data_IF_647148335143
#
_entry.id   IF_647148335143
#
_cell.length_a   1.000
_cell.length_b   1.000
_cell.length_c   1.000
_cell.angle_alpha   90.00
_cell.angle_beta   90.00
_cell.angle_gamma   90.00
#
_symmetry.space_group_name_H-M   'P 1'
#
loop_
_entity.id
_entity.type
_entity.pdbx_description
1 polymer ?
#
# COMPACT_ATOMS: atom_id res chain seq x y z
N UNK A 1 10.67 -13.02 -16.33
CA UNK A 1 11.29 -14.08 -15.78
C UNK A 1 12.32 -13.92 -14.49
N UNK A 2 12.09 -13.01 -13.61
CA UNK A 2 12.81 -12.43 -12.30
C UNK A 2 11.32 -12.27 -11.68
N UNK A 3 9.84 -12.24 -11.83
CA UNK A 3 8.75 -12.42 -11.05
C UNK A 3 8.10 -13.50 -11.24
N UNK A 4 8.50 -14.66 -12.27
CA UNK A 4 8.27 -16.10 -12.25
C UNK A 4 9.09 -16.73 -11.43
N UNK A 5 10.23 -16.34 -11.49
CA UNK A 5 11.29 -17.04 -10.35
C UNK A 5 11.26 -16.84 -8.75
N UNK A 6 10.71 -15.74 -8.27
CA UNK A 6 10.58 -15.24 -7.08
C UNK A 6 9.21 -15.96 -6.68
N UNK A 7 7.93 -16.33 -7.94
CA UNK A 7 7.19 -17.10 -7.50
C UNK A 7 7.05 -18.47 -7.23
N UNK A 8 8.28 -18.85 -8.67
CA UNK A 8 8.82 -20.50 -8.21
C UNK A 8 9.13 -20.62 -7.15
N UNK A 9 10.03 -19.93 -6.70
CA UNK A 9 10.62 -20.18 -4.79
C UNK A 9 9.54 -20.02 -3.79
N UNK A 10 8.31 -19.37 -3.83
CA UNK A 10 7.47 -19.47 -3.29
C UNK A 10 6.24 -21.03 -3.41
N UNK A 11 6.62 -21.76 -4.35
CA UNK A 11 5.67 -23.07 -4.24
C UNK A 11 4.36 -22.77 -4.46
N UNK A 12 4.35 -21.49 -4.98
CA UNK A 12 2.65 -21.38 -5.34
C UNK A 12 2.68 -21.14 -6.62
N UNK A 13 2.90 -22.11 -7.50
CA UNK A 13 2.93 -22.12 -8.68
C UNK A 13 1.76 -23.28 -9.56
N UNK A 14 0.11 -22.42 -9.94
CA UNK A 14 -0.80 -23.35 -10.61
C UNK A 14 -0.09 -23.52 -11.63
N UNK A 15 -1.08 -24.44 -12.76
CA UNK A 15 -0.78 -24.69 -13.74
C UNK A 15 -1.01 -23.24 -14.76
N UNK A 16 -1.92 -22.83 -14.18
CA UNK A 16 -2.46 -21.76 -14.93
C UNK A 16 -1.39 -20.59 -14.84
N UNK A 17 -0.55 -20.42 -14.07
CA UNK A 17 0.53 -19.39 -14.31
C UNK A 17 1.86 -19.97 -15.29
N UNK A 18 2.06 -21.09 -15.50
CA UNK A 18 3.03 -21.54 -16.29
C UNK A 18 2.66 -21.16 -18.36
N UNK A 19 1.29 -21.15 -18.15
CA UNK A 19 0.75 -21.12 -19.57
C UNK A 19 1.07 -19.29 -19.81
N UNK A 20 0.63 -18.47 -19.20
CA UNK A 20 0.93 -17.10 -18.54
C UNK A 20 2.46 -16.58 -18.89
N UNK A 21 3.36 -17.42 -18.51
CA UNK A 21 4.59 -17.27 -18.26
C UNK A 21 5.29 -17.85 -20.15
N UNK A 22 4.46 -18.54 -20.41
CA UNK A 22 4.91 -19.28 -21.54
C UNK A 22 4.74 -17.95 -23.09
N UNK A 23 3.55 -17.20 -22.63
CA UNK A 23 2.78 -16.42 -23.34
C UNK A 23 3.55 -15.41 -24.33
N UNK A 24 4.55 -15.03 -25.07
CA UNK A 24 5.49 -14.19 -25.75
C UNK A 24 4.96 -12.97 -25.92
N UNK A 25 3.72 -12.71 -25.98
CA UNK A 25 3.12 -11.46 -25.44
C UNK A 25 3.36 -10.62 -23.93
N UNK A 26 3.85 -11.01 -22.84
CA UNK A 26 4.62 -10.58 -21.38
C UNK A 26 5.96 -11.22 -21.19
N UNK A 27 6.63 -11.31 -22.75
CA UNK A 27 7.70 -10.80 -22.68
C UNK A 27 8.31 -9.23 -22.46
N UNK A 28 8.12 -8.68 -21.03
CA UNK A 28 8.84 -7.58 -20.76
C UNK A 28 10.15 -7.38 -21.92
N UNK A 29 10.21 -7.15 -23.03
CA UNK A 29 11.36 -6.66 -24.15
C UNK A 29 12.27 -5.78 -23.33
N UNK A 30 13.61 -6.54 -22.58
CA UNK A 30 14.65 -6.32 -22.02
C UNK A 30 15.22 -4.96 -22.68
N UNK A 31 15.49 -5.03 -23.92
CA UNK A 31 16.05 -3.96 -24.60
C UNK A 31 15.11 -2.52 -24.81
N UNK A 32 13.76 -3.04 -24.96
CA UNK A 32 13.07 -1.77 -24.49
C UNK A 32 12.93 -1.01 -23.25
N UNK A 33 13.04 -2.22 -21.89
CA UNK A 33 13.25 -1.18 -21.12
C UNK A 33 14.86 -1.33 -20.63
N UNK A 34 15.62 -1.49 -21.14
CA UNK A 34 17.12 -0.82 -21.35
C UNK A 34 17.35 0.72 -22.16
N UNK A 35 16.26 0.60 -23.47
CA UNK A 35 16.40 1.67 -23.93
C UNK A 35 15.58 3.09 -23.48
N UNK A 36 14.35 2.50 -21.99
CA UNK A 36 13.62 3.24 -21.54
C UNK A 36 15.11 3.79 -20.51
N UNK A 37 15.52 2.89 -19.72
CA UNK A 37 16.23 2.97 -18.42
C UNK A 37 17.27 4.23 -19.16
N UNK A 38 17.99 3.98 -20.41
CA UNK A 38 19.14 4.60 -20.78
C UNK A 38 18.50 6.22 -21.04
N UNK A 39 17.17 6.68 -21.01
CA UNK A 39 16.92 8.03 -20.85
C UNK A 39 17.12 8.53 -18.96
N UNK A 40 18.33 9.68 -19.20
CA UNK A 40 18.38 9.79 -18.06
C UNK A 40 17.03 10.56 -17.41
N UNK A 41 16.32 10.87 -17.37
CA UNK A 41 14.82 11.53 -16.68
C UNK A 41 14.41 10.16 -16.32
N UNK A 42 13.83 9.12 -17.16
CA UNK A 42 13.47 8.18 -16.59
C UNK A 42 14.17 7.32 -15.16
N UNK A 43 15.49 7.43 -15.47
CA UNK A 43 16.18 6.81 -14.78
C UNK A 43 15.95 7.91 -12.61
N UNK A 44 15.96 9.08 -13.21
CA UNK A 44 15.40 10.08 -12.14
C UNK A 44 14.44 9.76 -11.15
N UNK A 45 13.48 9.34 -12.42
CA UNK A 45 11.79 9.10 -11.81
C UNK A 45 11.84 7.95 -10.93
N UNK A 46 12.72 7.19 -11.65
CA UNK A 46 12.90 5.58 -11.14
C UNK A 46 13.65 5.82 -9.19
N UNK A 47 14.26 6.45 -9.59
CA UNK A 47 15.02 6.84 -8.20
C UNK A 47 14.37 7.65 -7.05
N UNK A 48 13.53 8.68 -7.64
CA UNK A 48 12.34 9.57 -6.63
C UNK A 48 11.17 9.16 -6.36
N UNK A 49 10.87 7.87 -7.12
CA UNK A 49 9.71 7.03 -6.97
C UNK A 49 10.28 5.86 -5.58
N UNK A 50 11.50 5.26 -6.14
CA UNK A 50 12.43 4.35 -4.83
C UNK A 50 12.33 4.79 -3.54
N UNK A 51 13.36 5.62 -3.36
CA UNK A 51 13.42 6.81 -2.42
C UNK A 51 12.38 7.38 -1.33
N UNK A 52 11.07 7.57 -2.06
CA UNK A 52 9.91 7.68 -1.84
C UNK A 52 9.05 6.93 -1.35
N UNK A 53 9.51 5.55 -1.19
CA UNK A 53 9.15 3.64 -1.03
C UNK A 53 10.02 4.10 0.62
N UNK A 54 11.40 3.93 0.03
CA UNK A 54 12.19 3.78 1.17
C UNK A 54 11.74 4.36 2.12
N UNK A 55 11.28 5.74 2.17
CA UNK A 55 11.23 7.20 3.36
C UNK A 55 9.88 6.61 3.50
N UNK A 56 8.69 6.31 2.94
CA UNK A 56 7.74 5.69 3.56
C UNK A 56 7.88 4.22 4.61
N UNK A 57 8.32 3.45 4.41
CA UNK A 57 8.46 1.76 4.98
C UNK A 57 9.35 2.44 5.74
N UNK A 58 10.45 3.56 6.06
CA UNK A 58 11.17 3.74 7.16
C UNK A 58 10.85 4.72 8.24
N UNK A 59 9.47 5.72 7.73
CA UNK A 59 9.21 6.44 8.68
C UNK A 59 7.62 5.49 9.21
N UNK A 60 7.04 4.41 8.66
CA UNK A 60 6.15 3.70 9.49
C UNK A 60 6.82 3.10 10.44
N UNK A 61 8.14 1.99 10.07
CA UNK A 61 8.62 1.73 11.34
C UNK A 61 9.02 2.37 12.70
N UNK A 62 9.18 3.55 12.32
CA UNK A 62 9.87 4.48 13.11
C UNK A 62 8.46 4.89 13.88
N UNK A 63 7.20 5.09 13.12
CA UNK A 63 6.00 5.26 13.52
C UNK A 63 5.39 4.36 14.65
N UNK A 64 5.77 3.03 14.17
CA UNK A 64 5.77 1.78 15.23
C UNK A 64 6.39 1.75 16.47
N UNK A 65 7.69 1.96 16.08
CA UNK A 65 8.34 2.37 17.01
C UNK A 65 8.15 3.44 18.81
N UNK A 66 8.00 4.46 17.61
CA UNK A 66 7.51 5.33 18.84
C UNK A 66 6.07 4.82 19.32
N UNK A 67 5.13 4.32 18.46
CA UNK A 67 3.94 3.67 19.12
C UNK A 67 4.39 2.99 20.13
N UNK A 68 5.13 1.75 20.13
CA UNK A 68 5.46 0.61 21.28
C UNK A 68 6.65 1.46 22.58
N UNK A 69 6.87 2.27 21.68
CA UNK A 69 8.06 3.00 23.19
C UNK A 69 7.41 3.85 23.89
N UNK A 70 6.59 4.95 23.32
CA UNK A 70 6.12 6.20 23.80
C UNK A 70 4.33 5.91 24.42
N UNK A 71 3.75 4.69 23.54
CA UNK A 71 2.19 4.57 23.64
C UNK A 71 2.07 3.64 24.92
N UNK A 72 0.74 3.74 24.97
CA UNK A 72 0.37 2.46 25.94
C UNK A 72 0.32 1.46 25.14
N UNK A 73 0.83 0.21 25.76
CA UNK A 73 0.89 -1.34 25.42
C UNK A 73 -0.55 -1.80 24.65
N UNK A 74 -1.74 -1.22 25.44
CA UNK A 74 -2.84 -1.20 24.27
C UNK A 74 -3.19 -0.77 23.14
N UNK A 75 -2.80 0.59 22.54
CA UNK A 75 -2.46 1.14 21.73
C UNK A 75 -1.81 0.74 20.84
N UNK A 76 -0.43 0.60 21.34
CA UNK A 76 0.27 -0.47 20.42
C UNK A 76 0.35 -1.70 19.95
N UNK A 77 -0.26 -2.38 20.53
CA UNK A 77 -1.06 -3.72 19.73
C UNK A 77 -2.09 -3.31 19.10
N UNK A 78 -2.88 -2.23 18.95
CA UNK A 78 -4.34 -2.04 18.38
C UNK A 78 -3.65 -1.38 16.78
N UNK A 79 -2.63 -0.67 16.96
CA UNK A 79 -2.00 0.01 15.42
C UNK A 79 -1.17 -0.62 15.03
N UNK A 80 -0.37 -1.79 15.75
CA UNK A 80 0.65 -2.92 14.70
C UNK A 80 0.12 -4.32 14.53
N UNK A 81 -1.34 -4.47 14.49
CA UNK A 81 -2.09 -5.51 14.69
C UNK A 81 -1.90 -6.10 13.37
N UNK A 82 -1.74 -7.60 13.56
CA UNK A 82 -2.03 -8.55 12.10
C UNK A 82 -3.73 -8.97 11.82
N UNK A 83 -3.91 -8.21 10.74
CA UNK A 83 -5.41 -7.80 10.47
C UNK A 83 -5.66 -9.59 10.48
N UNK A 84 -5.10 -10.18 9.40
CA UNK A 84 -5.21 -11.63 8.40
C UNK A 84 -5.48 -12.37 9.85
N UNK A 85 -4.67 -11.99 10.55
CA UNK A 85 -5.19 -13.03 12.04
C UNK A 85 -5.96 -12.84 12.84
N UNK A 86 -6.45 -11.78 13.04
CA UNK A 86 -7.47 -10.82 13.71
C UNK A 86 -8.64 -11.13 13.28
N UNK A 87 -8.87 -11.42 11.48
CA UNK A 87 -10.32 -11.42 10.89
C UNK A 87 -10.74 -13.64 11.00
N UNK A 88 -9.46 -13.91 11.36
CA UNK A 88 -9.52 -15.78 11.45
C UNK A 88 -10.15 -15.55 13.06
N UNK A 89 -9.74 -14.96 13.78
CA UNK A 89 -10.03 -14.87 15.19
C UNK A 89 -11.50 -14.65 15.78
N UNK A 90 -11.71 -13.62 14.51
CA UNK A 90 -13.33 -12.74 15.01
C UNK A 90 -14.16 -14.00 14.26
N UNK A 91 -14.21 -14.44 13.24
CA UNK A 91 -14.87 -15.36 12.82
C UNK A 91 -14.90 -16.42 13.92
N UNK A 92 -14.13 -16.91 13.79
CA UNK A 92 -14.51 -17.98 15.17
C UNK A 92 -15.40 -17.81 16.07
N UNK A 93 -15.53 -16.49 16.28
CA UNK A 93 -16.11 -15.84 18.09
C UNK A 93 -17.48 -14.87 17.57
N UNK A 94 -17.79 -14.51 16.12
CA UNK A 94 -18.76 -13.57 15.83
C UNK A 94 -19.47 -14.36 15.03
N UNK A 95 -18.91 -15.07 14.17
CA UNK A 95 -19.72 -15.30 12.44
C UNK A 95 -18.74 -14.34 11.68
N UNK A 96 -19.27 -14.96 10.11
CA UNK A 96 -18.71 -14.10 8.84
C UNK A 96 -19.36 -12.55 9.02
N UNK A 97 -20.61 -12.11 9.27
CA UNK A 97 -20.67 -10.63 9.45
C UNK A 97 -20.35 -9.90 10.54
N UNK A 98 -20.55 -10.21 11.90
CA UNK A 98 -20.00 -10.08 13.11
C UNK A 98 -18.17 -9.96 12.56
N UNK A 99 -17.45 -10.71 12.05
CA UNK A 99 -16.14 -10.41 11.64
C UNK A 99 -15.90 -9.30 11.17
N UNK A 100 -16.38 -9.03 9.82
CA UNK A 100 -16.57 -7.82 8.99
C UNK A 100 -16.69 -6.81 9.50
N UNK A 101 -17.86 -6.49 9.91
CA UNK A 101 -18.24 -5.16 10.90
C UNK A 101 -17.20 -4.55 11.87
N UNK A 102 -16.52 -5.53 13.05
CA UNK A 102 -15.77 -5.40 13.78
C UNK A 102 -14.21 -5.17 13.14
N UNK A 103 -14.12 -5.92 11.77
CA UNK A 103 -12.76 -5.54 11.04
C UNK A 103 -12.38 -4.16 10.52
N UNK A 104 -13.77 -3.66 10.42
CA UNK A 104 -13.69 -1.93 9.87
C UNK A 104 -13.05 -1.27 10.90
N UNK A 105 -13.51 -1.07 12.34
CA UNK A 105 -12.45 -0.62 13.34
C UNK A 105 -11.20 -0.85 13.72
N UNK A 106 -10.78 -2.37 13.00
CA UNK A 106 -9.89 -2.90 13.34
C UNK A 106 -8.62 -2.91 12.50
N UNK A 107 -8.90 -2.91 11.34
CA UNK A 107 -8.49 -2.44 9.77
C UNK A 107 -7.63 -1.16 9.51
N UNK A 108 -8.83 0.30 10.17
CA UNK A 108 -8.65 1.36 10.05
C UNK A 108 -7.80 1.90 11.23
N UNK A 109 -7.81 1.30 12.48
CA UNK A 109 -6.69 1.41 13.50
C UNK A 109 -5.58 1.03 13.14
N UNK A 110 -5.27 -0.61 12.68
CA UNK A 110 -3.80 -0.72 11.56
C UNK A 110 -3.16 -0.30 11.00
N UNK A 111 -4.23 0.12 10.17
CA UNK A 111 -3.26 0.94 9.01
C UNK A 111 -3.11 2.46 9.18
N UNK A 112 -3.65 3.18 9.95
CA UNK A 112 -3.56 4.51 10.56
C UNK A 112 -2.12 5.23 10.41
N UNK A 113 -1.41 4.10 10.84
CA UNK A 113 0.19 4.34 11.08
C UNK A 113 0.88 4.18 9.37
N UNK A 114 0.45 3.26 8.91
CA UNK A 114 0.99 2.99 7.32
C UNK A 114 0.52 4.40 6.60
N UNK A 115 -0.93 4.73 6.58
CA UNK A 115 -1.59 6.25 5.67
C UNK A 115 -0.80 7.27 6.32
N UNK A 116 -0.52 7.38 7.41
CA UNK A 116 -0.36 8.55 7.74
C UNK A 116 1.24 8.66 7.62
N UNK A 117 1.76 7.47 7.41
CA UNK A 117 3.50 8.07 6.99
C UNK A 117 3.14 7.98 5.80
N UNK A 118 2.77 7.77 4.62
CA UNK A 118 2.68 7.89 3.09
C UNK A 118 2.41 9.74 3.08
N UNK A 119 1.13 9.77 3.87
CA UNK A 119 0.81 11.41 3.68
C UNK A 119 2.37 12.09 4.24
N UNK A 120 2.84 11.96 5.09
CA UNK A 120 3.84 12.66 5.89
C UNK A 120 4.90 12.67 4.64
N UNK A 121 5.51 11.39 4.02
CA UNK A 121 6.28 11.76 2.97
C UNK A 121 5.95 12.58 2.13
N UNK A 122 5.12 12.38 1.46
CA UNK A 122 4.42 12.95 -0.04
C UNK A 122 3.96 14.33 -0.11
N UNK A 123 3.78 14.97 1.58
CA UNK A 123 3.86 16.49 2.09
C UNK A 123 4.87 17.15 2.26
N UNK A 124 5.63 16.28 2.62
CA UNK A 124 6.97 16.75 3.02
C UNK A 124 8.08 16.89 1.79
N UNK A 125 7.28 16.14 0.86
CA UNK A 125 7.97 16.23 -0.93
C UNK A 125 7.19 17.52 -1.18
N UNK A 126 5.83 17.54 -1.39
CA UNK A 126 5.58 18.83 -1.91
C UNK A 126 5.63 19.87 -1.18
N UNK A 127 6.18 20.28 -0.15
CA UNK A 127 6.76 21.09 0.90
C UNK A 127 8.33 21.21 0.71
N UNK A 128 8.84 20.62 0.27
CA UNK A 128 10.43 20.73 -0.30
C UNK A 128 10.41 21.08 -2.05
N UNK A 129 9.45 20.84 -2.75
CA UNK A 129 9.34 21.42 -3.93
C UNK A 129 8.38 22.84 -3.70
N UNK A 130 7.95 23.21 -2.69
CA UNK A 130 7.61 24.64 -2.34
C UNK A 130 8.53 25.30 -2.29
N UNK A 131 9.69 25.35 -1.68
CA UNK A 131 10.89 25.87 -1.15
C UNK A 131 11.85 26.01 -2.75
N UNK A 132 11.98 24.90 -3.33
CA UNK A 132 12.70 25.33 -4.52
C UNK A 132 11.99 26.07 -5.77
N UNK A 133 10.71 26.02 -5.67
CA UNK A 133 10.23 27.28 -6.31
C UNK A 133 8.89 27.75 -5.71
N UNK A 134 9.09 28.72 -5.27
CA UNK A 134 7.77 29.71 -4.53
C UNK A 134 6.94 30.35 -5.44
N UNK A 135 7.42 30.05 -6.83
CA UNK A 135 6.31 30.59 -7.87
C UNK A 135 5.45 29.91 -8.64
N UNK A 136 5.23 28.45 -7.87
CA UNK A 136 4.45 27.58 -8.03
C UNK A 136 3.38 27.50 -7.04
N UNK A 137 3.12 28.41 -6.45
CA UNK A 137 2.24 28.18 -4.59
C UNK A 137 0.84 27.38 -5.05
N UNK A 138 0.20 27.83 -6.29
CA UNK A 138 -0.67 27.22 -6.86
C UNK A 138 -0.98 25.97 -7.12
N UNK A 139 -0.13 25.29 -8.09
CA UNK A 139 0.26 24.30 -8.42
C UNK A 139 1.13 23.59 -7.26
N UNK A 140 1.60 23.63 -6.30
CA UNK A 140 2.45 23.23 -5.37
C UNK A 140 1.12 22.50 -4.13
N UNK A 141 -0.29 23.57 -3.76
CA UNK A 141 -0.89 23.64 -2.78
C UNK A 141 -2.00 22.50 -4.16
N UNK A 142 -2.53 22.78 -5.12
CA UNK A 142 -3.31 21.74 -5.79
C UNK A 142 -2.79 20.27 -5.37
N UNK A 143 -1.45 19.86 -5.99
CA UNK A 143 -0.75 18.97 -5.75
C UNK A 143 -0.96 18.28 -4.01
N UNK A 144 -0.75 19.52 -3.02
CA UNK A 144 -0.59 18.44 -1.93
C UNK A 144 -2.40 18.13 -1.30
N UNK A 145 -3.43 18.77 -2.05
CA UNK A 145 -4.82 18.62 -2.06
C UNK A 145 -4.41 17.17 -2.68
N UNK A 146 -4.63 17.29 -3.98
CA UNK A 146 -4.45 15.64 -4.67
C UNK A 146 -4.15 14.34 -3.62
N UNK A 147 -2.97 14.69 -3.41
CA UNK A 147 -1.92 13.43 -2.55
C UNK A 147 -3.04 13.36 -1.12
N UNK A 148 -3.39 14.17 -0.88
CA UNK A 148 -4.26 14.58 0.75
C UNK A 148 -5.25 13.34 0.37
N UNK A 149 -6.27 13.65 -0.44
CA UNK A 149 -7.69 13.21 -0.94
C UNK A 149 -6.99 12.02 -1.40
N UNK A 150 -6.24 11.70 -2.24
CA UNK A 150 -5.76 9.88 -2.66
C UNK A 150 -5.67 9.42 -1.56
N UNK A 151 -4.45 9.68 -0.39
CA UNK A 151 -4.29 9.17 0.30
C UNK A 151 -5.10 8.45 1.25
N UNK A 152 -6.33 9.41 1.89
CA UNK A 152 -7.80 9.23 2.88
C UNK A 152 -8.59 8.40 1.98
N UNK A 153 -8.38 8.73 0.52
CA UNK A 153 -9.50 7.43 -0.06
C UNK A 153 -8.55 5.85 -0.40
N UNK A 154 -7.36 5.66 -0.46
CA UNK A 154 -6.67 4.95 0.24
C UNK A 154 -7.08 4.23 1.39
N UNK A 155 -6.86 4.71 2.47
CA UNK A 155 -7.14 4.27 3.35
C UNK A 155 -8.50 3.67 3.70
N UNK A 156 -9.31 4.57 3.44
CA UNK A 156 -11.10 4.45 3.64
C UNK A 156 -11.39 3.12 2.25
N UNK A 157 -10.35 3.14 0.95
CA UNK A 157 -10.86 2.31 0.55
C UNK A 157 -10.29 0.80 1.19
N UNK A 158 -8.66 0.75 1.10
CA UNK A 158 -8.69 -0.22 2.10
C UNK A 158 -9.29 -0.91 3.39
N UNK A 159 -9.42 -0.08 3.99
CA UNK A 159 -10.05 -0.42 5.25
C UNK A 159 -11.86 -1.04 5.05
N UNK A 160 -12.22 -0.73 3.89
CA UNK A 160 -13.85 -0.92 3.27
C UNK A 160 -13.17 -2.11 2.57
N UNK A 161 -12.54 -2.15 1.79
CA UNK A 161 -11.82 -3.74 1.19
C UNK A 161 -11.76 -4.77 2.07
N UNK A 162 -10.81 -4.50 3.74
CA UNK A 162 -10.42 -5.53 4.12
C UNK A 162 -11.59 -6.10 4.61
N UNK A 163 -12.83 -5.49 5.18
CA UNK A 163 -13.88 -5.38 5.52
C UNK A 163 -14.97 -6.90 4.95
N UNK A 164 -15.04 -5.83 3.31
CA UNK A 164 -15.64 -6.70 2.33
C UNK A 164 -14.79 -8.08 1.75
N UNK A 165 -13.72 -7.87 2.24
CA UNK A 165 -12.87 -9.16 1.53
C UNK A 165 -13.29 -10.14 2.60
N UNK A 166 -13.29 -9.71 4.18
CA UNK A 166 -13.42 -10.74 5.44
C UNK A 166 -14.72 -11.31 5.12
N UNK A 167 -16.03 -10.40 4.66
CA UNK A 167 -17.48 -11.16 4.26
C UNK A 167 -17.35 -12.14 3.81
N UNK A 168 -16.13 -12.36 2.56
CA UNK A 168 -16.24 -12.84 1.59
C UNK A 168 -15.17 -14.60 2.03
N UNK A 169 -14.22 -13.99 2.36
CA UNK A 169 -13.29 -15.09 2.99
C UNK A 169 -12.41 -14.17 3.78
N UNK A 170 -12.72 -14.77 5.37
CA UNK A 170 -11.97 -14.26 6.44
C UNK A 170 -10.29 -14.58 6.13
N UNK A 171 -8.88 -13.92 6.39
CA UNK A 171 -7.71 -14.25 5.86
C UNK A 171 -7.53 -13.77 4.72
N UNK A 172 -7.62 -14.54 3.79
CA UNK A 172 -7.17 -14.41 1.94
C UNK A 172 -7.82 -12.83 1.88
N UNK A 173 -9.16 -13.23 1.83
CA UNK A 173 -10.41 -12.13 1.34
C UNK A 173 -10.05 -11.25 2.09
N UNK A 174 -9.88 -10.89 3.39
CA UNK A 174 -8.93 -9.68 4.18
C UNK A 174 -7.88 -9.05 3.10
N UNK A 175 -6.89 -9.64 3.14
CA UNK A 175 -5.53 -9.45 2.24
C UNK A 175 -5.77 -8.96 1.14
N UNK A 176 -6.82 -9.69 0.21
CA UNK A 176 -6.88 -8.94 -1.00
C UNK A 176 -7.72 -8.15 -0.97
N UNK A 177 -9.19 -8.03 -0.36
CA UNK A 177 -9.92 -6.88 -0.42
C UNK A 177 -9.06 -5.62 0.13
N UNK A 178 -8.42 -5.61 0.89
CA UNK A 178 -7.24 -4.94 1.63
C UNK A 178 -6.45 -3.78 0.55
N UNK A 179 -5.83 -5.08 -0.31
CA UNK A 179 -4.74 -4.28 -1.45
C UNK A 179 -5.67 -3.98 -2.41
N UNK A 180 -6.85 -4.45 -3.63
CA UNK A 180 -7.61 -3.94 -4.02
C UNK A 180 -8.08 -2.85 -3.62
N UNK A 181 -8.46 -2.09 -2.65
CA UNK A 181 -9.52 -1.25 -1.67
C UNK A 181 -8.36 -0.14 -1.83
N UNK A 182 -6.86 -0.13 -1.65
CA UNK A 182 -6.03 0.49 -1.59
C UNK A 182 -5.70 1.25 -2.91
N UNK A 183 -5.83 -0.20 -4.02
CA UNK A 183 -5.22 0.75 -5.67
C UNK A 183 -5.96 0.93 -6.29
N UNK A 184 -7.62 0.94 -6.10
CA UNK A 184 -8.49 1.60 -6.63
C UNK A 184 -8.80 2.90 -6.73
N UNK A 185 -8.48 4.17 -5.63
CA UNK A 185 -8.36 5.23 -5.86
C UNK A 185 -7.18 5.28 -6.33
N UNK A 186 -5.95 4.87 -6.38
CA UNK A 186 -5.05 5.00 -7.34
C UNK A 186 -4.91 5.18 -8.88
N UNK A 187 -5.72 4.26 -9.00
CA UNK A 187 -6.24 3.97 -10.68
C UNK A 187 -7.24 4.70 -11.07
N UNK A 188 -7.98 5.56 -9.87
CA UNK A 188 -9.07 6.36 -10.90
C UNK A 188 -8.37 7.85 -10.49
N UNK A 189 -7.49 7.91 -10.07
CA UNK A 189 -6.72 9.42 -9.85
C UNK A 189 -5.70 9.26 -11.28
N UNK A 190 -5.46 8.28 -11.91
CA UNK A 190 -4.42 8.60 -12.81
C UNK A 190 -5.28 9.13 -14.05
#
# INVERSE_FOLDING_TARGET
RWIARILAMSNIMTPQLEKLAEDPSYQLDADELLRELANPDNVLKVWHSFVRIVAQISLQRLFEYLAAAYGSLRLAGKLVKNLVKSAVRKLARLGRIGAATAMVATAGRSNFLLYASILVVDEAGVLIAWFRDPRGKQRHLQNARKFFLTSVACYVGATAGMAAGTLLQPGWGTFLGGTIGDLAPTLIAL
#
